data_IF_275466041335
#
_entry.id   IF_275466041335
#
_cell.length_a   1.000
_cell.length_b   1.000
_cell.length_c   1.000
_cell.angle_alpha   90.00
_cell.angle_beta   90.00
_cell.angle_gamma   90.00
#
_symmetry.space_group_name_H-M   'P 1'
#
loop_
_entity.id
_entity.type
_entity.pdbx_description
1 polymer ?
#
# COMPACT_ATOMS: atom_id res chain seq x y z
N UNK A 1 -33.26 18.66 -16.96
CA UNK A 1 -34.59 17.84 -15.84
C UNK A 1 -33.33 16.75 -15.40
N UNK A 2 -33.40 16.32 -14.72
CA UNK A 2 -32.38 15.42 -14.11
C UNK A 2 -33.11 14.43 -13.56
N UNK A 3 -32.01 13.03 -13.42
CA UNK A 3 -32.74 12.17 -12.80
C UNK A 3 -32.79 10.80 -14.14
N UNK A 4 -32.34 9.53 -13.90
CA UNK A 4 -31.21 8.62 -13.07
C UNK A 4 -31.14 7.49 -13.92
N UNK A 5 -29.80 7.05 -13.88
CA UNK A 5 -29.39 5.51 -14.00
C UNK A 5 -27.75 5.61 -14.33
N UNK A 6 -26.71 5.14 -13.18
CA UNK A 6 -26.80 4.05 -11.99
C UNK A 6 -25.98 4.89 -10.74
N UNK A 7 -26.25 5.26 -10.03
CA UNK A 7 -25.20 5.45 -8.41
C UNK A 7 -25.01 3.79 -8.48
N UNK A 8 -24.55 3.60 -9.48
CA UNK A 8 -23.60 1.46 -9.32
C UNK A 8 -23.34 1.26 -7.56
N UNK A 9 -23.87 0.50 -6.77
CA UNK A 9 -23.41 0.60 -5.69
C UNK A 9 -22.26 -0.32 -5.23
N UNK A 10 -21.60 0.07 -4.30
CA UNK A 10 -20.06 -0.26 -4.35
C UNK A 10 -19.95 -1.95 -4.10
N UNK A 11 -18.84 -2.49 -4.87
CA UNK A 11 -19.00 -4.08 -4.93
C UNK A 11 -18.33 -4.33 -3.56
N UNK A 12 -18.65 -6.37 -3.25
CA UNK A 12 -17.65 -6.34 -2.16
C UNK A 12 -16.38 -5.81 -1.94
N UNK A 13 -15.74 -6.20 -3.37
CA UNK A 13 -14.00 -6.07 -2.80
C UNK A 13 -13.91 -4.31 -2.57
N UNK A 14 -15.10 -3.56 -2.96
CA UNK A 14 -14.90 -2.01 -2.79
C UNK A 14 -14.86 -1.48 -0.92
N UNK A 15 -15.91 -2.58 -0.73
CA UNK A 15 -15.68 -2.28 1.06
C UNK A 15 -14.89 -3.30 1.55
N UNK A 16 -14.38 -4.34 1.29
CA UNK A 16 -13.31 -4.97 1.27
C UNK A 16 -12.09 -3.86 1.73
N UNK A 17 -11.91 -3.49 0.47
CA UNK A 17 -10.56 -1.92 0.40
C UNK A 17 -10.38 -0.93 1.25
N UNK A 18 -12.49 -0.76 1.68
CA UNK A 18 -12.21 0.64 2.52
C UNK A 18 -12.10 0.22 3.86
N UNK A 19 -12.48 -1.09 4.58
CA UNK A 19 -12.67 -1.75 5.71
C UNK A 19 -10.84 -1.81 6.01
N UNK A 20 -10.18 -2.21 4.91
CA UNK A 20 -8.76 -1.95 5.23
C UNK A 20 -7.71 -1.10 5.02
N UNK A 21 -8.29 0.07 4.01
CA UNK A 21 -7.79 1.26 4.28
C UNK A 21 -8.23 2.49 5.67
N UNK A 22 -9.29 1.62 6.43
CA UNK A 22 -9.74 1.89 7.45
C UNK A 22 -9.13 1.82 8.57
N UNK A 23 -8.72 0.75 8.68
CA UNK A 23 -7.70 0.00 9.35
C UNK A 23 -6.23 0.07 8.93
N UNK A 24 -5.40 1.24 8.39
CA UNK A 24 -4.34 1.50 7.75
C UNK A 24 -3.64 0.04 7.51
N UNK A 25 -4.03 -0.41 6.44
CA UNK A 25 -3.52 -1.52 6.18
C UNK A 25 -3.27 -1.53 4.50
N UNK A 26 -2.59 -1.58 3.57
CA UNK A 26 -2.14 -1.42 2.18
C UNK A 26 -1.67 -2.56 2.17
N UNK A 27 -1.73 -3.87 1.16
CA UNK A 27 -1.42 -4.85 0.61
C UNK A 27 -0.80 -4.68 -1.05
N UNK A 28 0.03 -5.39 -1.23
CA UNK A 28 0.97 -5.14 -2.25
C UNK A 28 1.11 -6.50 -2.70
N UNK A 29 0.17 -7.24 -2.98
CA UNK A 29 0.34 -8.76 -2.96
C UNK A 29 0.54 -9.21 -4.65
N UNK A 30 1.23 -8.24 -5.80
CA UNK A 30 1.19 -8.89 -7.59
C UNK A 30 2.56 -8.32 -7.50
N UNK A 31 2.94 -8.60 -8.83
CA UNK A 31 4.25 -7.91 -9.27
C UNK A 31 4.29 -6.74 -9.53
N UNK A 32 5.06 -6.28 -9.10
CA UNK A 32 5.52 -4.83 -8.79
C UNK A 32 5.90 -3.81 -10.26
N UNK A 33 4.93 -2.80 -10.83
CA UNK A 33 4.71 -1.58 -11.81
C UNK A 33 4.16 -0.83 -11.59
N UNK A 34 3.59 -0.03 -12.68
CA UNK A 34 3.02 1.57 -12.35
C UNK A 34 2.27 1.30 -11.98
N UNK A 35 0.87 0.73 -12.14
CA UNK A 35 -0.06 0.31 -11.29
C UNK A 35 -0.31 0.42 -10.04
N UNK A 36 0.64 -1.20 -9.52
CA UNK A 36 0.16 -1.74 -8.22
C UNK A 36 1.45 -0.44 -7.82
N UNK A 37 2.55 0.09 -8.17
CA UNK A 37 3.17 1.22 -7.42
C UNK A 37 2.25 2.85 -7.15
N UNK A 38 1.45 3.16 -8.05
CA UNK A 38 0.86 4.02 -8.17
C UNK A 38 -0.45 3.79 -7.36
N UNK A 39 -1.24 2.29 -6.75
CA UNK A 39 -2.51 2.10 -6.04
C UNK A 39 -1.53 2.34 -4.51
N UNK A 40 -0.65 1.93 -4.43
CA UNK A 40 0.42 2.08 -2.77
C UNK A 40 0.80 3.40 -2.61
N UNK A 41 1.29 4.17 -3.40
CA UNK A 41 1.50 5.57 -3.34
C UNK A 41 0.28 6.28 -2.96
N UNK A 42 -0.91 6.25 -3.37
CA UNK A 42 -1.89 7.42 -3.58
C UNK A 42 -3.09 6.58 -2.37
N UNK A 43 -2.80 5.36 -1.88
CA UNK A 43 -3.37 4.96 -0.01
C UNK A 43 -2.57 5.43 0.70
N UNK A 44 -1.17 5.67 0.86
CA UNK A 44 -0.10 6.06 1.79
C UNK A 44 -0.24 7.67 1.99
N UNK A 45 -0.82 7.83 0.92
CA UNK A 45 -0.90 10.02 0.58
C UNK A 45 -2.03 10.13 1.60
N UNK A 46 -2.80 8.83 1.01
CA UNK A 46 -4.78 9.33 1.69
C UNK A 46 -4.85 9.10 3.01
N UNK A 47 -3.57 8.18 3.41
CA UNK A 47 -3.89 7.76 5.37
C UNK A 47 -3.09 8.62 5.74
N UNK A 48 -1.48 9.41 5.21
CA UNK A 48 -1.32 10.56 5.63
C UNK A 48 -2.07 11.63 5.84
N UNK A 49 -2.92 12.15 4.80
CA UNK A 49 -3.53 13.28 4.83
C UNK A 49 -5.06 12.99 5.67
N UNK A 50 -5.54 11.89 6.14
CA UNK A 50 -6.70 11.44 6.77
C UNK A 50 -5.96 11.98 8.18
N UNK A 51 -4.86 11.20 8.46
CA UNK A 51 -4.56 11.32 9.64
C UNK A 51 -3.16 11.05 10.26
N UNK A 52 -2.54 12.38 9.93
CA UNK A 52 -1.01 12.32 9.64
C UNK A 52 0.18 11.89 10.84
N UNK A 53 1.36 11.32 11.12
CA UNK A 53 1.64 10.68 12.29
C UNK A 53 1.03 9.32 12.38
N UNK A 54 -0.03 8.61 12.05
CA UNK A 54 -0.65 7.65 12.44
C UNK A 54 -0.07 6.16 11.88
N UNK A 55 0.03 5.08 12.76
CA UNK A 55 1.08 3.91 11.69
C UNK A 55 0.26 3.06 10.63
N UNK A 56 0.93 2.99 10.18
CA UNK A 56 0.76 2.31 8.75
C UNK A 56 1.06 1.25 8.27
N UNK A 57 0.69 -0.06 8.06
CA UNK A 57 0.90 -1.07 7.77
C UNK A 57 0.86 -1.63 6.70
N UNK A 58 2.17 -1.88 5.86
CA UNK A 58 2.32 -2.53 4.22
C UNK A 58 2.69 -3.88 4.10
N UNK A 59 1.65 -4.68 4.05
CA UNK A 59 2.02 -5.60 4.30
C UNK A 59 2.23 -6.29 2.47
N UNK A 60 3.44 -7.01 2.22
CA UNK A 60 4.33 -7.45 1.03
C UNK A 60 3.85 -8.95 1.09
N UNK A 61 3.41 -9.24 -0.19
CA UNK A 61 3.59 -10.68 -0.94
C UNK A 61 3.88 -10.50 -2.28
N UNK A 62 5.12 -9.99 -2.77
CA UNK A 62 4.99 -9.60 -4.04
C UNK A 62 6.40 -11.10 -4.92
N UNK A 63 6.30 -11.11 -5.96
CA UNK A 63 7.41 -12.04 -6.64
C UNK A 63 8.65 -10.37 -6.95
N UNK A 64 8.65 -9.14 -7.03
CA UNK A 64 9.32 -8.18 -7.24
C UNK A 64 8.83 -8.02 -8.29
N UNK A 65 9.43 -7.19 -9.58
CA UNK A 65 8.91 -6.40 -10.43
C UNK A 65 10.22 -5.40 -10.75
N UNK A 66 9.28 -3.70 -11.69
CA UNK A 66 10.07 -2.47 -11.97
C UNK A 66 10.57 -2.21 -10.75
N UNK A 67 12.10 -1.91 -10.99
CA UNK A 67 12.96 -1.11 -10.56
C UNK A 67 12.86 0.40 -9.60
N UNK A 68 12.39 0.83 -10.84
CA UNK A 68 11.82 2.30 -10.40
C UNK A 68 10.58 2.11 -10.25
N UNK A 69 9.66 1.65 -10.04
CA UNK A 69 8.36 1.72 -9.27
C UNK A 69 8.57 1.02 -8.31
N UNK A 70 9.42 0.18 -7.62
CA UNK A 70 9.57 -0.09 -6.42
C UNK A 70 10.16 0.90 -5.58
N UNK A 71 11.18 1.82 -6.66
CA UNK A 71 11.78 3.13 -5.85
C UNK A 71 10.76 3.78 -5.46
N UNK A 72 9.95 4.34 -6.43
CA UNK A 72 8.71 5.17 -6.00
C UNK A 72 7.85 4.96 -5.08
N UNK A 73 7.76 3.64 -4.60
CA UNK A 73 7.32 3.28 -3.29
C UNK A 73 7.88 3.62 -2.06
N UNK A 74 9.08 3.20 -2.18
CA UNK A 74 10.27 3.31 -1.63
C UNK A 74 10.35 4.67 -1.29
N UNK A 75 10.49 5.52 -1.77
CA UNK A 75 10.53 6.77 -1.03
C UNK A 75 9.46 7.91 -0.41
N UNK A 76 8.30 7.34 -1.04
CA UNK A 76 7.07 7.43 -0.50
C UNK A 76 6.87 7.14 1.13
N UNK A 77 7.37 5.71 1.34
CA UNK A 77 7.43 5.30 2.40
C UNK A 77 9.05 6.31 3.63
N UNK A 78 9.51 6.80 2.84
CA UNK A 78 10.56 7.37 3.88
C UNK A 78 10.16 8.87 3.84
N UNK A 79 8.96 9.33 2.76
CA UNK A 79 8.94 10.92 3.13
C UNK A 79 7.42 11.02 3.98
N UNK A 80 6.71 10.25 3.88
CA UNK A 80 5.50 10.67 4.65
C UNK A 80 5.94 10.52 6.14
N UNK A 81 5.23 11.46 7.31
CA UNK A 81 5.28 11.24 8.66
C UNK A 81 4.94 10.48 9.23
N UNK A 82 3.56 9.92 8.90
CA UNK A 82 3.04 8.54 9.34
C UNK A 82 4.58 6.93 9.70
N UNK A 83 4.69 6.54 10.36
CA UNK A 83 5.35 5.42 10.66
C UNK A 83 4.71 4.35 9.71
N UNK A 84 5.87 4.24 8.76
CA UNK A 84 4.74 3.00 8.07
C UNK A 84 6.08 1.80 8.73
N UNK A 85 4.85 0.50 8.95
CA UNK A 85 5.65 -0.47 9.71
C UNK A 85 5.68 -1.67 8.03
N UNK A 86 7.02 -2.50 7.51
CA UNK A 86 6.57 -3.75 6.07
C UNK A 86 6.34 -5.03 6.88
N UNK A 87 5.62 -5.48 6.66
CA UNK A 87 5.03 -7.16 6.86
C UNK A 87 5.23 -7.97 5.79
N UNK A 88 6.12 -8.78 5.61
CA UNK A 88 5.96 -9.82 4.75
C UNK A 88 5.06 -10.96 4.88
N UNK A 89 4.41 -11.81 3.93
CA UNK A 89 3.35 -12.32 4.20
C UNK A 89 3.63 -13.06 2.94
N UNK A 90 4.38 -14.25 3.08
CA UNK A 90 4.16 -15.46 1.87
C UNK A 90 5.59 -14.68 1.35
N UNK A 91 5.82 -14.18 0.34
CA UNK A 91 7.12 -13.93 -0.59
C UNK A 91 7.25 -12.49 -0.75
N UNK A 92 8.49 -12.18 -0.64
CA UNK A 92 9.01 -11.02 -0.79
C UNK A 92 10.72 -11.23 -1.79
N UNK A 93 10.36 -11.42 -2.63
CA UNK A 93 11.46 -11.60 -3.75
C UNK A 93 11.97 -10.13 -5.12
N UNK A 94 12.92 -10.49 -5.08
CA UNK A 94 13.34 -9.04 -5.58
C UNK A 94 12.99 -7.10 -4.94
N UNK A 95 12.50 -6.68 -5.89
CA UNK A 95 12.20 -5.25 -5.43
C UNK A 95 11.19 -5.90 -4.54
N UNK A 96 9.99 -6.40 -3.87
CA UNK A 96 9.90 -6.86 -2.80
C UNK A 96 10.64 -7.15 -1.69
N UNK A 97 11.53 -7.76 -1.95
CA UNK A 97 12.70 -7.78 -0.56
C UNK A 97 13.11 -6.29 -0.38
N UNK A 98 13.69 -5.10 -1.51
CA UNK A 98 13.95 -4.10 -1.31
C UNK A 98 12.54 -3.29 -0.67
N UNK A 99 11.70 -3.61 -1.05
CA UNK A 99 10.63 -2.64 -0.33
C UNK A 99 10.31 -2.96 1.28
N UNK A 100 10.34 -4.66 1.14
CA UNK A 100 10.49 -4.69 2.72
C UNK A 100 11.14 -4.27 3.73
N UNK A 101 12.62 -3.65 3.11
CA UNK A 101 13.49 -2.71 3.80
C UNK A 101 12.87 -1.60 3.61
N UNK A 102 11.89 -1.09 3.12
CA UNK A 102 12.02 0.60 3.39
C UNK A 102 11.49 1.25 4.71
N UNK A 103 10.59 0.08 5.81
CA UNK A 103 10.40 0.76 7.11
C UNK A 103 11.60 1.10 7.59
N UNK A 104 11.76 1.59 8.71
CA UNK A 104 12.85 2.11 9.70
C UNK A 104 12.72 0.56 10.15
N UNK A 105 14.50 0.58 10.97
CA UNK A 105 14.56 -0.79 11.55
C UNK A 105 13.74 -0.74 13.07
N UNK A 106 13.55 -1.82 13.48
CA UNK A 106 12.57 -2.14 14.28
C UNK A 106 10.96 -2.11 13.67
N UNK A 107 10.70 -2.09 12.83
CA UNK A 107 9.24 -2.20 11.86
C UNK A 107 9.03 -2.80 10.90
N UNK A 108 9.97 -4.10 10.90
CA UNK A 108 10.25 -4.57 9.43
C UNK A 108 9.84 -6.43 10.08
N UNK A 109 8.90 -7.09 9.79
CA UNK A 109 8.28 -8.04 10.18
C UNK A 109 8.02 -9.23 9.13
N UNK A 110 8.46 -10.20 9.23
CA UNK A 110 7.99 -11.50 8.43
C UNK A 110 7.28 -12.59 9.57
N UNK A 111 6.42 -13.63 8.62
CA UNK A 111 5.83 -14.62 8.92
C UNK A 111 6.43 -15.66 8.71
#
# INVERSE_FOLDING_TARGET
MASDKELNGKTIDDKIDEQLLKARRIFLSDQIDQDSASSVIRKLWYLELTDPGKPITLVINSPGGSVDSGFAIWDQVKLISSPVTTLVSGLAASMGSIISLSAAKGRRFAT
#
